data_IF_107387565773
#
_entry.id   IF_107387565773
#
_cell.length_a   1.000
_cell.length_b   1.000
_cell.length_c   1.000
_cell.angle_alpha   90.00
_cell.angle_beta   90.00
_cell.angle_gamma   90.00
#
_symmetry.space_group_name_H-M   'P 1'
#
loop_
_entity.id
_entity.type
_entity.pdbx_description
1 polymer ?
#
# COMPACT_ATOMS: atom_id res chain seq x y z
N UNK A 1 -32.99 3.84 -22.59
CA UNK A 1 -31.86 2.86 -21.86
C UNK A 1 -31.63 3.70 -20.82
N UNK A 2 -30.90 2.14 -19.93
CA UNK A 2 -30.85 2.40 -18.42
C UNK A 2 -29.31 2.82 -18.08
N UNK A 3 -28.53 3.87 -17.61
CA UNK A 3 -27.36 3.82 -17.56
C UNK A 3 -26.79 2.87 -16.49
N UNK A 4 -25.53 2.04 -16.99
CA UNK A 4 -24.62 1.23 -16.02
C UNK A 4 -23.32 2.29 -15.45
N UNK A 5 -23.57 2.36 -13.97
CA UNK A 5 -22.32 2.87 -13.38
C UNK A 5 -21.39 1.74 -12.64
N UNK A 6 -19.75 2.04 -12.75
CA UNK A 6 -19.11 1.12 -12.06
C UNK A 6 -17.73 1.91 -11.56
N UNK A 7 -17.28 2.14 -10.36
CA UNK A 7 -16.19 2.52 -9.69
C UNK A 7 -15.24 1.57 -9.59
N UNK A 8 -14.01 2.44 -9.35
CA UNK A 8 -12.75 1.82 -9.22
C UNK A 8 -11.96 2.64 -7.87
N UNK A 9 -11.82 2.30 -6.90
CA UNK A 9 -11.42 2.55 -5.70
C UNK A 9 -10.19 2.25 -4.88
N UNK A 10 -9.19 2.86 -5.09
CA UNK A 10 -7.81 3.05 -4.37
C UNK A 10 -7.87 4.14 -3.02
N UNK A 11 -7.27 3.07 -2.29
CA UNK A 11 -6.88 3.86 -0.86
C UNK A 11 -5.70 3.54 -0.04
N UNK A 12 -5.55 4.29 0.62
CA UNK A 12 -4.11 4.09 1.73
C UNK A 12 -4.31 3.12 2.52
N UNK A 13 -3.82 2.20 2.73
CA UNK A 13 -3.84 1.58 3.89
C UNK A 13 -2.44 2.40 5.05
N UNK A 14 -3.53 2.42 6.52
CA UNK A 14 -3.02 2.77 7.34
C UNK A 14 -1.93 1.87 8.14
N UNK A 15 -0.70 1.70 7.18
CA UNK A 15 1.18 1.22 7.93
C UNK A 15 1.46 2.17 8.38
N UNK A 16 2.98 1.65 9.31
CA UNK A 16 3.84 2.67 9.55
C UNK A 16 4.85 2.63 8.60
N UNK A 17 5.14 1.34 7.41
CA UNK A 17 5.83 1.58 6.93
C UNK A 17 5.41 1.41 5.51
N UNK A 18 6.15 1.12 4.38
CA UNK A 18 6.04 1.50 3.04
C UNK A 18 5.68 -0.47 2.98
N UNK A 19 5.32 -1.22 1.80
CA UNK A 19 4.77 -2.18 1.68
C UNK A 19 5.83 -3.34 0.91
N UNK A 20 6.68 -2.83 0.31
CA UNK A 20 8.02 -3.83 0.23
C UNK A 20 9.22 -3.20 0.67
N UNK A 21 9.61 -2.33 1.69
CA UNK A 21 10.57 -1.47 2.82
C UNK A 21 9.91 -0.99 3.70
N UNK A 22 11.14 -0.50 4.94
CA UNK A 22 11.27 -0.36 5.72
C UNK A 22 11.09 1.51 6.37
N UNK A 23 10.72 2.00 4.93
CA UNK A 23 10.71 3.28 4.70
C UNK A 23 8.96 3.87 5.27
N UNK A 24 9.14 4.65 5.96
CA UNK A 24 7.89 5.31 6.87
C UNK A 24 6.79 5.88 5.92
N UNK A 25 5.81 5.88 5.62
CA UNK A 25 4.45 6.16 5.23
C UNK A 25 4.22 7.82 5.90
N UNK A 26 4.65 8.45 6.41
CA UNK A 26 4.24 9.55 7.08
C UNK A 26 4.84 11.01 5.91
N UNK A 27 4.45 10.60 5.15
CA UNK A 27 4.94 11.50 3.97
C UNK A 27 4.99 12.89 3.45
N UNK A 28 3.02 13.22 5.13
CA UNK A 28 2.94 14.38 4.79
C UNK A 28 3.23 15.24 5.84
N UNK A 29 4.56 14.70 6.60
CA UNK A 29 5.32 15.54 7.88
C UNK A 29 6.39 15.50 7.03
N UNK A 30 6.83 15.21 6.06
CA UNK A 30 8.11 15.49 5.60
C UNK A 30 8.56 15.75 4.49
N UNK A 31 9.77 16.28 4.59
CA UNK A 31 10.00 16.51 3.17
C UNK A 31 10.16 15.93 1.80
N UNK A 32 9.83 16.45 0.57
CA UNK A 32 10.22 15.54 -0.81
C UNK A 32 11.14 14.90 -0.78
N UNK A 33 11.33 13.64 -1.14
CA UNK A 33 12.59 12.45 -1.09
C UNK A 33 13.29 12.27 0.04
N UNK A 34 12.75 12.59 0.99
CA UNK A 34 13.41 12.65 2.98
C UNK A 34 12.92 10.84 3.14
N UNK A 35 11.29 9.98 2.79
CA UNK A 35 11.56 8.69 2.87
C UNK A 35 11.81 7.48 1.76
N UNK A 36 12.89 7.74 1.61
CA UNK A 36 13.11 6.58 0.46
C UNK A 36 14.38 6.16 0.64
N UNK A 37 14.38 4.55 0.19
CA UNK A 37 15.58 3.57 -0.05
C UNK A 37 16.03 3.07 -1.50
N UNK A 38 16.72 2.38 -1.81
CA UNK A 38 17.15 1.45 -3.07
C UNK A 38 15.86 0.77 -3.47
N UNK A 39 14.97 0.37 -2.72
CA UNK A 39 13.90 -0.53 -3.19
C UNK A 39 13.11 0.27 -3.85
N UNK A 40 12.48 1.34 -2.75
CA UNK A 40 11.07 2.58 -3.18
C UNK A 40 11.57 3.10 -4.59
N UNK A 41 13.10 3.60 -4.53
CA UNK A 41 13.30 4.28 -5.77
C UNK A 41 13.71 3.16 -7.16
N UNK A 42 13.72 1.91 -6.61
CA UNK A 42 14.19 0.93 -7.65
C UNK A 42 15.41 1.08 -8.52
N UNK A 43 16.36 1.10 -7.67
CA UNK A 43 17.80 1.06 -7.71
C UNK A 43 18.31 -0.38 -8.28
N UNK A 44 19.11 -0.26 -9.32
CA UNK A 44 19.84 -1.25 -9.85
C UNK A 44 19.97 -2.11 -8.77
N UNK A 45 19.96 -3.52 -8.37
CA UNK A 45 20.24 -4.56 -8.01
C UNK A 45 19.32 -4.61 -6.72
N UNK A 46 18.34 -3.67 -6.27
CA UNK A 46 17.46 -3.26 -4.88
C UNK A 46 16.56 -4.64 -5.35
N UNK A 47 16.18 -5.50 -3.77
CA UNK A 47 14.57 -6.06 -4.56
C UNK A 47 13.70 -5.82 -3.18
N UNK A 48 12.52 -6.02 -3.83
CA UNK A 48 11.47 -5.83 -2.44
C UNK A 48 11.93 -6.99 -1.52
N UNK A 49 11.15 -6.54 -0.04
CA UNK A 49 10.69 -7.16 1.03
C UNK A 49 9.70 -8.18 0.81
N UNK A 50 9.40 -8.99 1.42
CA UNK A 50 7.94 -10.09 1.58
C UNK A 50 7.38 -8.62 2.11
N UNK A 51 6.02 -8.52 1.75
CA UNK A 51 4.77 -7.90 2.21
C UNK A 51 5.15 -7.22 3.41
N UNK A 52 4.37 -6.34 3.73
CA UNK A 52 4.37 -5.74 5.06
C UNK A 52 2.74 -6.41 5.59
N UNK A 53 3.33 -7.26 6.80
CA UNK A 53 2.54 -8.14 7.10
C UNK A 53 0.66 -6.92 7.63
N UNK A 54 1.43 -6.26 8.22
CA UNK A 54 0.22 -5.28 9.08
C UNK A 54 -0.59 -4.50 7.69
N UNK A 55 -0.18 -4.49 6.78
CA UNK A 55 -0.90 -4.29 4.89
C UNK A 55 -1.84 -5.31 4.85
N UNK A 56 -1.22 -6.97 4.81
CA UNK A 56 -2.14 -8.30 4.38
C UNK A 56 -3.15 -8.19 5.78
N UNK A 57 -2.64 -8.19 6.87
CA UNK A 57 -4.06 -7.84 8.28
C UNK A 57 -4.53 -6.98 7.36
N UNK A 58 -4.15 -5.60 7.25
CA UNK A 58 -5.65 -4.48 6.98
C UNK A 58 -6.58 -5.69 5.51
N UNK A 59 -5.78 -5.87 4.11
CA UNK A 59 -6.45 -6.37 2.83
C UNK A 59 -7.64 -7.48 3.10
N UNK A 60 -7.06 -8.16 4.36
CA UNK A 60 -7.76 -9.44 4.78
C UNK A 60 -8.92 -9.00 5.60
N UNK A 61 -8.99 -8.23 6.43
CA UNK A 61 -10.17 -7.42 7.34
C UNK A 61 -10.94 -6.65 6.26
N UNK A 62 -10.50 -6.18 5.55
CA UNK A 62 -11.38 -5.21 4.20
C UNK A 62 -12.26 -6.48 3.54
N UNK A 63 -11.44 -7.50 3.15
CA UNK A 63 -11.98 -8.00 2.53
C UNK A 63 -13.36 -9.50 3.06
N UNK A 64 -12.80 -9.81 4.11
CA UNK A 64 -13.91 -9.84 4.90
C UNK A 64 -14.92 -8.85 5.29
N UNK A 65 -15.01 -7.76 5.63
CA UNK A 65 -15.91 -7.16 5.66
C UNK A 65 -16.76 -6.73 4.06
N UNK A 66 -16.29 -6.83 3.22
CA UNK A 66 -16.92 -7.04 2.11
C UNK A 66 -17.50 -8.38 1.87
N UNK A 67 -17.67 -9.40 2.56
CA UNK A 67 -17.84 -10.65 1.94
C UNK A 67 -16.89 -11.26 0.26
N UNK A 68 -15.71 -10.82 0.85
CA UNK A 68 -15.30 -11.05 -0.46
C UNK A 68 -14.57 -12.94 -0.36
N UNK A 69 -14.59 -13.35 -1.01
CA UNK A 69 -13.63 -15.22 -1.16
C UNK A 69 -12.04 -14.56 -1.28
N UNK A 70 -11.63 -15.32 -0.01
CA UNK A 70 -10.06 -15.02 0.26
C UNK A 70 -9.70 -16.38 0.00
#
# INVERSE_FOLDING_TARGET
MKVTIGFEIHEQLATKTKLFCSCPTNYREVKPNTNVCEVCTGMPGAKPFPPNQKAIDAVIEIALMLNCEI
#
